data_IF_962958581966
#
_entry.id   IF_962958581966
#
_cell.length_a   1.000
_cell.length_b   1.000
_cell.length_c   1.000
_cell.angle_alpha   90.00
_cell.angle_beta   90.00
_cell.angle_gamma   90.00
#
_symmetry.space_group_name_H-M   'P 1'
#
loop_
_entity.id
_entity.type
_entity.pdbx_description
1 polymer ?
#
# COMPACT_ATOMS: atom_id res chain seq x y z
N UNK A 1 0.65 -43.79 35.81
CA UNK A 1 -0.50 -43.79 34.84
C UNK A 1 -0.49 -42.38 34.64
N UNK A 2 -0.29 -42.28 32.94
CA UNK A 2 -0.51 -40.82 32.18
C UNK A 2 -1.90 -40.36 32.76
N UNK A 3 -2.41 -39.24 33.41
CA UNK A 3 -3.44 -38.64 33.24
C UNK A 3 -4.06 -37.98 32.26
N UNK A 4 -4.20 -38.21 31.46
CA UNK A 4 -4.32 -37.39 30.27
C UNK A 4 -5.66 -36.05 30.41
N UNK A 5 -5.27 -34.72 30.52
CA UNK A 5 -6.31 -34.09 31.00
C UNK A 5 -7.23 -33.79 30.01
N UNK A 6 -8.77 -33.36 30.49
CA UNK A 6 -9.62 -32.67 29.55
C UNK A 6 -9.29 -32.24 28.32
N UNK A 7 -8.01 -31.26 28.68
CA UNK A 7 -7.53 -30.27 27.55
C UNK A 7 -7.13 -30.88 26.65
N UNK A 8 -6.24 -32.14 27.10
CA UNK A 8 -5.07 -32.89 25.69
C UNK A 8 -6.30 -34.18 24.82
N UNK A 9 -7.31 -34.52 25.50
CA UNK A 9 -8.45 -35.24 24.72
C UNK A 9 -9.24 -34.17 23.90
N UNK A 10 -9.28 -32.97 23.92
CA UNK A 10 -9.71 -31.74 22.97
C UNK A 10 -8.80 -31.54 21.88
N UNK A 11 -7.51 -31.15 21.90
CA UNK A 11 -6.11 -31.31 21.52
C UNK A 11 -6.15 -32.76 20.70
N UNK A 12 -6.07 -33.55 20.96
CA UNK A 12 -5.94 -35.19 20.69
C UNK A 12 -7.10 -35.35 19.36
N UNK A 13 -8.32 -35.11 19.31
CA UNK A 13 -9.58 -35.19 18.73
C UNK A 13 -9.62 -33.95 17.45
N UNK A 14 -8.46 -32.87 17.61
CA UNK A 14 -8.52 -31.82 16.37
C UNK A 14 -8.35 -32.53 15.17
N UNK A 15 -7.27 -33.27 14.82
CA UNK A 15 -7.10 -34.04 13.55
C UNK A 15 -7.94 -34.46 12.76
N UNK A 16 -9.09 -35.31 13.95
CA UNK A 16 -10.28 -36.14 13.45
C UNK A 16 -11.02 -35.00 12.91
N UNK A 17 -11.38 -34.02 13.61
CA UNK A 17 -12.50 -32.81 12.93
C UNK A 17 -12.26 -32.49 12.02
N UNK A 18 -10.78 -32.12 12.16
CA UNK A 18 -10.43 -31.50 10.64
C UNK A 18 -10.27 -32.48 9.38
N UNK A 19 -10.26 -33.53 9.28
CA UNK A 19 -9.95 -34.62 9.00
C UNK A 19 -11.30 -35.29 8.35
N UNK A 20 -12.23 -35.16 9.64
CA UNK A 20 -13.78 -35.43 8.52
C UNK A 20 -14.39 -34.12 8.34
N UNK A 21 -13.88 -32.66 9.05
CA UNK A 21 -14.20 -32.08 7.49
C UNK A 21 -14.06 -31.99 6.49
N UNK A 22 -12.72 -32.42 5.59
CA UNK A 22 -12.26 -32.62 4.76
C UNK A 22 -13.32 -33.89 3.68
N UNK A 23 -13.41 -34.55 4.64
CA UNK A 23 -14.39 -35.93 4.04
C UNK A 23 -15.88 -36.25 3.99
N UNK A 24 -16.41 -35.52 4.59
CA UNK A 24 -17.84 -35.60 4.86
C UNK A 24 -18.47 -33.97 4.68
N UNK A 25 -17.66 -32.94 4.16
CA UNK A 25 -17.95 -31.72 3.96
C UNK A 25 -17.72 -31.55 2.18
N UNK A 26 -18.90 -32.11 1.57
CA UNK A 26 -18.92 -31.72 0.55
C UNK A 26 -18.41 -30.48 0.19
N UNK A 27 -17.29 -30.24 -0.56
CA UNK A 27 -17.19 -29.15 -1.61
C UNK A 27 -18.41 -28.38 -2.22
N UNK A 28 -18.32 -26.78 -1.43
CA UNK A 28 -20.08 -26.23 -1.73
C UNK A 28 -20.09 -26.44 -3.32
N UNK A 29 -21.00 -26.40 -3.61
CA UNK A 29 -21.55 -26.79 -5.08
C UNK A 29 -22.19 -25.66 -6.06
N UNK A 30 -22.32 -24.29 -5.07
CA UNK A 30 -22.16 -23.34 -5.80
C UNK A 30 -21.14 -22.53 -5.21
N UNK A 31 -20.78 -21.54 -5.81
CA UNK A 31 -19.89 -20.47 -5.78
C UNK A 31 -20.45 -19.38 -4.63
N UNK A 32 -19.54 -18.01 -4.10
CA UNK A 32 -19.74 -17.51 -3.62
C UNK A 32 -21.14 -16.82 -3.89
N UNK A 33 -22.17 -16.87 -3.00
CA UNK A 33 -23.42 -16.39 -3.00
C UNK A 33 -23.66 -14.96 -3.33
N UNK A 34 -24.49 -13.87 -3.58
CA UNK A 34 -24.55 -12.63 -3.48
C UNK A 34 -24.80 -11.94 -2.16
N UNK A 35 -24.67 -12.65 -0.82
CA UNK A 35 -24.49 -12.25 0.06
C UNK A 35 -23.43 -12.95 0.31
N UNK A 36 -22.34 -13.04 -0.40
CA UNK A 36 -21.03 -13.40 -0.07
C UNK A 36 -19.80 -12.64 -1.04
N UNK A 37 -20.54 -12.28 -1.97
CA UNK A 37 -19.93 -10.91 -2.73
C UNK A 37 -19.63 -9.61 -1.80
N UNK A 38 -18.69 -9.52 -1.41
CA UNK A 38 -18.24 -8.10 -0.71
C UNK A 38 -19.22 -7.21 -1.58
N UNK A 39 -19.86 -6.24 -0.46
CA UNK A 39 -20.85 -5.31 -1.09
C UNK A 39 -19.92 -4.66 -2.06
N UNK A 40 -20.11 -4.14 -3.02
CA UNK A 40 -19.37 -2.50 -3.60
C UNK A 40 -19.46 -1.81 -3.19
N UNK A 41 -20.20 -1.43 -1.74
CA UNK A 41 -19.72 -0.54 -0.91
C UNK A 41 -18.79 -0.14 0.27
N UNK A 42 -17.76 -1.68 -0.14
CA UNK A 42 -16.66 -1.51 0.65
C UNK A 42 -15.68 -0.53 0.08
N UNK A 43 -16.09 0.02 -0.70
CA UNK A 43 -15.30 1.51 -1.56
C UNK A 43 -15.50 2.69 -0.37
N UNK A 44 -15.85 3.04 0.94
CA UNK A 44 -15.73 3.53 1.92
C UNK A 44 -14.15 3.59 2.07
N UNK A 45 -13.24 2.63 2.08
CA UNK A 45 -11.77 2.78 2.70
C UNK A 45 -10.66 3.42 1.83
N UNK A 46 -11.69 3.45 -0.26
CA UNK A 46 -10.77 3.83 -0.98
C UNK A 46 -10.96 5.49 -1.26
N UNK A 47 -10.05 6.20 -1.41
CA UNK A 47 -10.19 7.60 -1.83
C UNK A 47 -8.58 7.58 -3.22
N UNK A 48 -8.83 9.28 -3.41
CA UNK A 48 -7.25 9.61 -3.81
C UNK A 48 -6.42 10.04 -3.20
N UNK A 49 -4.64 9.99 -4.09
CA UNK A 49 -3.99 11.05 -3.32
C UNK A 49 -3.86 12.18 -3.97
N UNK A 50 -4.59 13.50 -2.37
CA UNK A 50 -4.33 14.62 -2.62
C UNK A 50 -2.93 15.18 -2.13
N UNK A 51 -2.20 16.34 -2.54
CA UNK A 51 -1.35 16.93 -2.01
C UNK A 51 -2.01 17.92 -0.97
N UNK A 52 -1.16 17.76 0.03
CA UNK A 52 -1.84 18.54 1.25
C UNK A 52 -1.30 19.57 1.32
N UNK A 53 0.56 20.10 1.02
CA UNK A 53 1.38 21.29 0.82
C UNK A 53 1.71 21.13 -0.66
N UNK A 54 2.16 22.19 -0.89
CA UNK A 54 2.70 22.93 -2.23
C UNK A 54 4.48 23.31 -1.64
N UNK A 55 4.64 23.38 -0.31
CA UNK A 55 6.15 23.16 -0.35
C UNK A 55 6.75 21.49 0.24
N UNK A 56 7.93 21.38 -0.43
CA UNK A 56 8.78 20.03 -0.71
C UNK A 56 9.20 19.89 1.16
N UNK A 57 9.07 18.42 0.84
CA UNK A 57 9.85 17.85 2.20
C UNK A 57 10.69 16.36 1.72
N UNK A 58 12.02 17.32 2.45
CA UNK A 58 13.48 16.06 2.23
C UNK A 58 13.22 14.13 2.65
N UNK A 59 13.10 13.39 1.75
CA UNK A 59 12.35 11.92 1.78
C UNK A 59 12.74 11.74 3.90
N UNK A 60 14.48 12.15 3.71
CA UNK A 60 14.70 12.43 5.21
C UNK A 60 14.22 12.33 6.73
N UNK A 61 13.13 13.33 6.45
CA UNK A 61 12.44 14.73 7.18
C UNK A 61 10.83 14.29 6.99
N UNK A 62 10.37 13.08 6.14
CA UNK A 62 9.19 12.62 5.86
C UNK A 62 8.32 12.26 7.22
N UNK A 63 9.06 11.69 8.53
CA UNK A 63 8.08 11.59 9.16
C UNK A 63 7.19 10.65 8.72
N UNK A 64 5.60 10.86 9.40
CA UNK A 64 4.44 10.54 8.94
C UNK A 64 4.23 10.08 7.88
N UNK A 65 4.93 10.67 7.04
CA UNK A 65 4.99 10.87 5.13
C UNK A 65 6.06 9.67 4.60
N UNK A 66 6.46 8.84 5.13
CA UNK A 66 7.74 8.15 5.04
C UNK A 66 7.60 7.52 3.52
N UNK A 67 6.58 6.85 3.49
CA UNK A 67 6.03 6.19 1.91
C UNK A 67 6.29 6.95 1.13
N UNK A 68 6.87 6.42 0.36
CA UNK A 68 6.97 6.92 -1.03
C UNK A 68 6.46 6.87 -2.11
N UNK A 69 5.95 7.64 -2.72
CA UNK A 69 4.86 7.48 -4.07
C UNK A 69 5.73 7.92 -5.03
N UNK A 70 5.26 7.51 -6.02
CA UNK A 70 5.70 7.91 -7.84
C UNK A 70 5.24 9.23 -7.69
N UNK A 71 6.52 10.31 -9.12
CA UNK A 71 5.59 12.02 -8.95
C UNK A 71 3.96 11.90 -9.55
N UNK A 72 3.78 10.56 -10.55
CA UNK A 72 2.20 10.49 -10.82
C UNK A 72 1.32 9.86 -10.06
N UNK A 73 1.32 9.71 -8.68
CA UNK A 73 0.47 8.91 -7.69
C UNK A 73 -0.42 9.81 -7.61
N UNK A 74 -0.85 11.31 -7.83
CA UNK A 74 -1.36 12.28 -7.45
C UNK A 74 -2.48 11.52 -8.43
N UNK A 75 -3.77 11.88 -7.65
CA UNK A 75 -5.17 11.38 -8.44
C UNK A 75 -5.27 9.72 -8.39
N UNK A 76 -4.35 9.21 -7.79
CA UNK A 76 -4.66 7.65 -8.39
C UNK A 76 -5.15 7.47 -7.06
N UNK A 77 -5.82 6.18 -7.11
CA UNK A 77 -6.88 5.40 -6.04
C UNK A 77 -5.60 4.91 -4.99
N UNK A 78 -6.49 4.77 -3.93
CA UNK A 78 -5.80 4.65 -2.33
C UNK A 78 -6.43 4.21 -1.80
N UNK A 79 -5.72 3.44 -0.33
CA UNK A 79 -6.73 3.94 1.11
C UNK A 79 -6.67 4.85 2.24
N UNK A 80 -8.34 5.60 2.20
CA UNK A 80 -8.10 6.77 3.01
C UNK A 80 -7.55 6.80 4.00
N UNK A 81 -6.79 7.54 4.53
CA UNK A 81 -6.13 8.01 5.97
C UNK A 81 -4.79 7.99 5.47
N UNK A 82 -4.09 6.66 4.63
CA UNK A 82 -2.86 6.52 4.10
C UNK A 82 -2.38 7.82 3.85
N UNK A 83 -1.30 8.53 4.60
CA UNK A 83 -0.08 9.16 4.07
C UNK A 83 1.01 9.12 3.59
N UNK A 84 1.74 9.42 2.55
CA UNK A 84 2.59 9.41 1.62
C UNK A 84 3.54 10.80 0.98
N UNK A 85 4.53 10.34 0.94
CA UNK A 85 5.36 11.42 0.10
C UNK A 85 5.40 11.07 -1.49
N UNK A 86 4.54 12.16 -2.15
CA UNK A 86 4.81 12.00 -3.94
C UNK A 86 5.97 12.98 -3.94
N UNK A 87 7.28 11.88 -4.62
CA UNK A 87 8.40 12.08 -4.76
C UNK A 87 8.80 13.35 -5.93
N UNK A 88 9.03 13.95 -5.60
CA UNK A 88 9.17 15.25 -7.21
C UNK A 88 10.08 15.26 -8.60
N UNK A 89 10.29 15.86 -9.15
CA UNK A 89 11.30 14.78 -10.35
C UNK A 89 12.54 16.01 -10.66
N UNK A 90 13.01 15.72 -10.78
CA UNK A 90 13.99 17.27 -11.70
C UNK A 90 14.81 16.83 -13.01
N UNK A 91 15.52 17.84 -13.47
CA UNK A 91 16.27 17.43 -14.19
C UNK A 91 17.44 18.19 -14.21
N UNK A 92 18.89 17.28 -14.16
CA UNK A 92 20.19 18.01 -14.15
C UNK A 92 20.72 18.77 -15.54
N UNK A 93 21.51 20.12 -14.97
CA UNK A 93 21.86 20.53 -16.30
C UNK A 93 23.18 19.71 -16.34
N UNK A 94 23.14 19.22 -17.91
CA UNK A 94 24.24 18.80 -18.03
C UNK A 94 25.14 19.18 -19.53
N UNK A 95 24.55 20.49 -19.79
CA UNK A 95 25.59 21.66 -20.52
C UNK A 95 25.21 23.42 -19.88
N UNK A 96 26.45 23.16 -19.20
CA UNK A 96 25.89 25.10 -19.08
C UNK A 96 26.98 25.87 -19.79
N UNK A 97 26.14 26.93 -20.26
CA UNK A 97 26.67 27.87 -20.79
C UNK A 97 28.11 27.94 -20.71
N UNK A 98 29.21 29.11 -21.04
CA UNK A 98 30.57 28.90 -21.13
C UNK A 98 30.81 29.93 -19.93
N UNK A 99 29.88 30.88 -19.44
CA UNK A 99 29.86 31.59 -17.90
C UNK A 99 29.10 30.96 -16.94
N UNK A 100 28.54 29.40 -16.96
CA UNK A 100 27.68 28.62 -15.96
C UNK A 100 26.71 28.96 -15.19
N UNK A 101 26.34 30.17 -15.66
CA UNK A 101 24.84 31.02 -15.41
C UNK A 101 23.53 30.86 -16.09
N UNK A 102 23.60 30.18 -17.05
CA UNK A 102 22.77 29.36 -17.92
C UNK A 102 22.51 28.01 -18.34
N UNK A 103 21.77 27.11 -18.48
CA UNK A 103 21.87 25.41 -18.51
C UNK A 103 21.42 25.87 -19.78
N UNK A 104 22.03 25.13 -20.79
CA UNK A 104 21.56 25.27 -22.59
C UNK A 104 20.96 24.05 -22.82
N UNK A 105 21.05 22.70 -22.15
CA UNK A 105 21.12 21.30 -22.11
C UNK A 105 20.98 20.75 -20.79
N UNK A 106 19.59 19.70 -20.75
CA UNK A 106 18.79 19.11 -19.51
C UNK A 106 18.92 17.59 -19.74
N UNK A 107 19.15 16.94 -18.49
CA UNK A 107 19.47 15.51 -18.77
C UNK A 107 17.95 14.83 -18.89
N UNK A 108 17.58 13.61 -18.77
CA UNK A 108 16.49 12.98 -18.84
C UNK A 108 15.92 13.40 -17.34
N UNK A 109 14.62 13.44 -16.94
CA UNK A 109 14.13 13.33 -16.04
C UNK A 109 14.23 12.38 -14.90
N UNK A 110 14.90 13.16 -13.68
CA UNK A 110 15.09 11.72 -12.64
C UNK A 110 14.10 11.89 -10.96
N UNK A 111 13.96 11.04 -10.33
CA UNK A 111 13.41 11.13 -8.97
C UNK A 111 14.10 11.77 -7.95
N UNK A 112 13.87 13.21 -7.24
CA UNK A 112 14.75 13.90 -6.61
C UNK A 112 14.49 12.69 -4.89
N UNK A 113 14.91 13.36 -4.21
CA UNK A 113 15.57 13.04 -2.77
C UNK A 113 14.44 14.26 -1.82
N UNK A 114 13.78 14.69 -2.49
CA UNK A 114 12.25 15.33 -1.86
C UNK A 114 10.89 15.11 -2.38
N UNK A 115 9.61 15.48 -2.37
CA UNK A 115 8.62 15.76 -2.29
C UNK A 115 7.58 16.18 -1.85
N UNK A 116 6.61 15.68 -2.19
CA UNK A 116 5.13 16.61 -1.78
C UNK A 116 4.16 15.83 -0.62
N UNK A 117 4.25 16.26 0.35
CA UNK A 117 3.07 15.45 1.83
C UNK A 117 1.67 15.19 1.26
N UNK A 118 1.08 14.12 0.97
CA UNK A 118 0.10 13.64 0.15
C UNK A 118 -0.80 12.62 1.22
N UNK A 119 -2.31 13.00 1.32
CA UNK A 119 -3.05 12.38 1.75
C UNK A 119 -3.76 11.35 1.21
N UNK A 120 -4.15 10.48 1.29
CA UNK A 120 -5.01 9.72 0.33
C UNK A 120 -7.28 10.28 1.36
N UNK A 121 -7.58 10.75 0.35
CA UNK A 121 -9.23 11.46 0.55
C UNK A 121 -9.90 10.94 -0.22
#
# INVERSE_FOLDING_TARGET
MAKVSYEDAIESNRPYHDANGAVHIPPDTKGLGPDELPDSSQNGDLGHWVKVSSTTTDVVNAGAYSALLSPDSAGQACYKGTKGLILATARECNNWNSGGWHCEGYGPETITDYGYKAECK
#
